data_IF_695754869288
#
_entry.id   IF_695754869288
#
_cell.length_a   1.000
_cell.length_b   1.000
_cell.length_c   1.000
_cell.angle_alpha   90.00
_cell.angle_beta   90.00
_cell.angle_gamma   90.00
#
_symmetry.space_group_name_H-M   'P 1'
#
loop_
_entity.id
_entity.type
_entity.pdbx_description
1 polymer ?
#
# COMPACT_ATOMS: atom_id res chain seq x y z
N UNK A 1 16.14 -23.70 3.15
CA UNK A 1 16.99 -24.53 1.56
C UNK A 1 16.23 -25.00 0.48
N UNK A 2 15.20 -25.40 0.17
CA UNK A 2 14.59 -25.54 -0.67
C UNK A 2 14.12 -24.10 -1.37
N UNK A 3 13.70 -23.20 -0.37
CA UNK A 3 12.59 -22.03 -1.80
C UNK A 3 13.70 -21.03 -1.96
N UNK A 4 15.32 -21.15 -1.37
CA UNK A 4 16.39 -20.21 -1.91
C UNK A 4 16.78 -21.09 -3.01
N UNK A 5 17.35 -22.44 -3.51
CA UNK A 5 17.22 -23.22 -4.52
C UNK A 5 16.09 -22.70 -5.72
N UNK A 6 14.53 -22.92 -5.24
CA UNK A 6 13.70 -22.78 -6.52
C UNK A 6 13.86 -21.38 -6.67
N UNK A 7 14.62 -20.41 -5.67
CA UNK A 7 14.22 -18.97 -6.23
C UNK A 7 15.53 -18.32 -7.24
N UNK A 8 16.83 -19.32 -7.26
CA UNK A 8 18.08 -19.08 -7.96
C UNK A 8 17.54 -19.64 -9.17
N UNK A 9 16.82 -20.97 -9.67
CA UNK A 9 16.31 -21.14 -10.53
C UNK A 9 15.55 -20.20 -11.75
N UNK A 10 14.87 -19.88 -10.84
CA UNK A 10 13.40 -18.94 -11.46
C UNK A 10 13.92 -17.82 -11.99
N UNK A 11 15.01 -17.09 -11.30
CA UNK A 11 15.57 -15.90 -10.80
C UNK A 11 17.10 -16.27 -12.10
N UNK A 12 17.50 -17.06 -12.12
CA UNK A 12 18.88 -17.69 -13.31
C UNK A 12 20.24 -17.12 -13.04
N UNK A 13 19.90 -17.26 -11.22
CA UNK A 13 21.07 -17.00 -10.42
C UNK A 13 20.78 -15.65 -10.10
N UNK A 14 19.93 -14.94 -9.30
CA UNK A 14 19.52 -13.98 -9.40
C UNK A 14 19.75 -12.68 -10.43
N UNK A 15 19.71 -13.07 -11.60
CA UNK A 15 20.18 -12.11 -12.90
C UNK A 15 18.77 -11.83 -13.81
N UNK A 16 17.65 -12.52 -13.46
CA UNK A 16 16.30 -12.21 -13.64
C UNK A 16 15.53 -11.89 -12.70
N UNK A 17 14.82 -10.32 -12.48
CA UNK A 17 14.12 -10.12 -11.83
C UNK A 17 12.71 -10.74 -12.06
N UNK A 18 12.19 -10.98 -10.92
CA UNK A 18 10.87 -11.53 -11.16
C UNK A 18 9.84 -11.24 -9.87
N UNK A 19 8.60 -10.57 -10.14
CA UNK A 19 7.39 -9.82 -9.32
C UNK A 19 7.59 -10.97 -7.93
N UNK A 20 6.86 -10.81 -7.04
CA UNK A 20 6.63 -11.45 -6.22
C UNK A 20 5.52 -12.78 -6.31
N UNK A 21 4.32 -11.81 -7.07
CA UNK A 21 3.14 -12.66 -7.81
C UNK A 21 3.53 -13.77 -8.90
N UNK A 22 4.69 -12.91 -9.77
CA UNK A 22 5.18 -13.95 -10.87
C UNK A 22 6.17 -14.95 -10.05
N UNK A 23 6.82 -14.50 -9.19
CA UNK A 23 7.64 -15.75 -8.67
C UNK A 23 7.09 -17.11 -7.98
N UNK A 24 5.69 -16.60 -7.10
CA UNK A 24 5.07 -17.62 -6.52
C UNK A 24 3.96 -18.74 -7.63
N UNK A 25 3.88 -18.13 -8.54
CA UNK A 25 2.78 -18.89 -9.46
C UNK A 25 4.09 -19.72 -10.39
N UNK A 26 4.75 -19.27 -10.30
CA UNK A 26 5.83 -19.84 -11.39
C UNK A 26 6.96 -21.08 -10.02
N UNK A 27 6.99 -20.84 -9.03
CA UNK A 27 7.20 -21.71 -8.02
C UNK A 27 6.53 -23.01 -7.85
N UNK A 28 7.13 -24.50 -7.96
CA UNK A 28 6.68 -25.78 -8.12
C UNK A 28 6.56 -26.10 -6.64
N UNK A 29 5.06 -26.57 -6.56
CA UNK A 29 4.77 -27.08 -5.32
C UNK A 29 3.58 -26.17 -4.84
N UNK A 30 3.82 -24.94 -5.07
CA UNK A 30 2.81 -24.14 -4.66
C UNK A 30 1.27 -23.68 -6.11
N UNK A 31 0.26 -23.78 -4.92
CA UNK A 31 -0.76 -23.24 -6.05
C UNK A 31 -0.95 -22.71 -7.10
N UNK A 32 -1.63 -23.38 -7.79
CA UNK A 32 -1.76 -22.58 -9.41
C UNK A 32 -2.64 -21.28 -9.53
N UNK A 33 -2.69 -20.60 -10.58
CA UNK A 33 -3.47 -19.71 -10.70
C UNK A 33 -5.20 -20.38 -10.53
N UNK A 34 -4.84 -21.11 -11.45
CA UNK A 34 -6.14 -22.33 -11.35
C UNK A 34 -6.95 -22.42 -10.28
N UNK A 35 -5.88 -23.14 -9.48
CA UNK A 35 -6.29 -23.23 -7.66
C UNK A 35 -6.33 -22.39 -6.80
N UNK A 36 -6.19 -20.80 -7.27
CA UNK A 36 -6.62 -19.47 -6.41
C UNK A 36 -7.57 -19.70 -7.08
N UNK A 37 -7.69 -19.27 -8.41
CA UNK A 37 -9.00 -18.78 -8.93
C UNK A 37 -10.55 -19.56 -8.46
N UNK A 38 -9.65 -20.99 -8.36
CA UNK A 38 -11.07 -21.69 -7.94
C UNK A 38 -11.65 -21.33 -6.01
N UNK A 39 -10.69 -20.94 -5.53
CA UNK A 39 -10.84 -20.18 -3.84
C UNK A 39 -11.99 -19.35 -4.58
N UNK A 40 -11.32 -18.63 -5.07
CA UNK A 40 -11.81 -16.99 -5.17
C UNK A 40 -13.27 -17.32 -5.65
N UNK A 41 -14.11 -17.98 -6.05
CA UNK A 41 -15.46 -18.59 -6.03
C UNK A 41 -16.17 -18.50 -4.61
N UNK A 42 -15.82 -19.09 -3.44
CA UNK A 42 -15.78 -19.52 -2.49
C UNK A 42 -15.06 -17.97 -1.36
N UNK A 43 -16.77 -17.81 -0.84
CA UNK A 43 -16.81 -16.80 0.52
C UNK A 43 -15.78 -17.37 1.02
N UNK A 44 -14.81 -16.47 1.99
CA UNK A 44 -13.76 -16.20 2.58
C UNK A 44 -13.34 -18.14 3.77
N UNK A 45 -14.75 -18.20 4.39
CA UNK A 45 -14.80 -19.03 5.36
C UNK A 45 -14.47 -20.12 4.91
N UNK A 46 -14.75 -20.80 3.62
CA UNK A 46 -15.10 -21.97 2.80
C UNK A 46 -13.51 -22.07 1.93
N UNK A 47 -12.81 -21.60 2.37
CA UNK A 47 -11.50 -21.65 1.21
C UNK A 47 -10.45 -22.65 2.16
N UNK A 48 -10.23 -23.76 1.53
CA UNK A 48 -9.30 -24.73 1.68
C UNK A 48 -7.87 -23.97 2.54
N UNK A 49 -7.62 -22.54 2.37
CA UNK A 49 -6.29 -21.70 2.62
C UNK A 49 -4.92 -22.67 1.91
N UNK A 50 -5.27 -22.74 0.52
CA UNK A 50 -4.40 -22.43 0.05
C UNK A 50 -2.86 -21.95 -0.09
N UNK A 51 -3.50 -20.85 -0.23
CA UNK A 51 -2.35 -19.23 -0.19
C UNK A 51 -1.24 -19.46 0.99
N UNK A 52 -1.62 -19.81 2.04
CA UNK A 52 -1.09 -20.63 3.11
C UNK A 52 0.88 -20.61 2.51
N UNK A 53 0.99 -21.48 1.71
CA UNK A 53 1.79 -22.41 1.32
C UNK A 53 2.68 -21.01 0.70
N UNK A 54 1.97 -20.02 0.09
CA UNK A 54 2.34 -19.29 -0.63
C UNK A 54 3.04 -17.85 0.46
N UNK A 55 2.51 -17.29 1.20
CA UNK A 55 3.21 -16.50 2.35
C UNK A 55 4.26 -17.75 3.09
N UNK A 56 3.99 -18.83 3.36
CA UNK A 56 5.30 -19.42 4.18
C UNK A 56 6.92 -19.47 2.65
N UNK A 57 6.14 -19.61 1.73
CA UNK A 57 7.36 -19.63 0.52
C UNK A 57 8.13 -18.33 0.32
N UNK A 58 7.51 -17.00 0.14
CA UNK A 58 7.69 -15.92 0.18
C UNK A 58 8.42 -15.21 1.59
N UNK A 59 8.12 -15.97 2.98
CA UNK A 59 8.47 -15.74 3.89
C UNK A 59 10.31 -16.30 3.92
N UNK A 60 10.00 -17.44 3.62
CA UNK A 60 11.45 -18.31 3.61
C UNK A 60 12.52 -17.63 2.38
N UNK A 61 11.78 -17.11 0.96
CA UNK A 61 13.18 -16.13 0.59
C UNK A 61 13.22 -15.07 0.80
N UNK A 62 12.25 -14.27 1.28
CA UNK A 62 12.93 -12.86 2.14
C UNK A 62 13.55 -13.25 3.44
N UNK A 63 13.94 -14.40 4.12
CA UNK A 63 14.58 -14.78 5.14
C UNK A 63 16.00 -14.80 4.59
N UNK A 64 16.29 -15.58 3.01
CA UNK A 64 17.85 -15.53 2.77
C UNK A 64 17.70 -14.12 2.19
N UNK A 65 18.85 -12.97 2.64
CA UNK A 65 19.40 -12.13 2.46
C UNK A 65 19.94 -11.59 0.81
N UNK A 66 20.80 -12.74 0.44
CA UNK A 66 20.87 -12.35 -1.53
C UNK A 66 19.30 -12.66 -2.08
N UNK A 67 18.10 -13.54 -1.45
CA UNK A 67 17.39 -13.76 -2.25
C UNK A 67 16.21 -12.47 -2.33
N UNK A 68 16.29 -12.21 -0.92
CA UNK A 68 15.21 -11.70 -0.48
C UNK A 68 15.40 -9.54 -0.72
N UNK A 69 16.93 -9.52 -0.54
CA UNK A 69 17.17 -8.34 -1.63
C UNK A 69 16.99 -8.02 -3.10
N UNK A 70 17.31 -9.31 -3.86
CA UNK A 70 16.92 -9.35 -4.72
C UNK A 70 15.13 -9.10 -5.23
N UNK A 71 14.32 -10.20 -4.71
CA UNK A 71 13.19 -9.74 -4.34
C UNK A 71 12.15 -8.53 -4.90
N UNK A 72 12.87 -7.86 -3.10
CA UNK A 72 12.65 -6.52 -2.87
C UNK A 72 12.90 -5.60 -4.28
N UNK A 73 14.54 -5.57 -4.79
CA UNK A 73 14.59 -4.38 -5.26
C UNK A 73 13.75 -4.77 -6.88
N UNK A 74 13.71 -5.72 -7.53
CA UNK A 74 12.97 -6.44 -8.82
C UNK A 74 11.49 -6.07 -8.38
N UNK A 75 10.51 -5.62 -6.83
CA UNK A 75 9.53 -5.35 -6.60
C UNK A 75 9.35 -3.85 -6.93
N UNK A 76 10.35 -2.84 -6.76
CA UNK A 76 11.30 -1.26 -6.69
C UNK A 76 11.10 -1.31 -8.43
N UNK A 77 11.13 -2.26 -9.17
CA UNK A 77 10.92 -1.59 -11.06
C UNK A 77 9.74 -1.19 -10.75
N UNK A 78 9.82 -0.30 -12.01
CA UNK A 78 8.56 0.18 -12.91
C UNK A 78 8.07 -0.90 -13.50
N UNK A 79 6.65 -0.74 -13.37
CA UNK A 79 5.52 -2.20 -13.59
C UNK A 79 5.26 -1.67 -15.05
N UNK A 80 4.89 -2.61 -15.94
CA UNK A 80 4.79 -2.76 -17.41
C UNK A 80 3.37 -1.98 -17.47
N UNK A 81 2.39 -1.83 -17.05
CA UNK A 81 1.36 -0.42 -16.99
C UNK A 81 1.81 0.95 -17.18
N UNK A 82 2.94 1.07 -16.63
CA UNK A 82 4.02 2.13 -16.24
C UNK A 82 4.21 2.51 -17.53
N UNK A 83 5.29 1.46 -17.75
CA UNK A 83 5.78 1.55 -19.12
C UNK A 83 5.15 1.94 -19.90
N UNK A 84 3.92 1.16 -20.09
CA UNK A 84 3.80 1.63 -21.41
C UNK A 84 2.64 2.67 -21.69
N UNK A 85 2.49 3.87 -20.54
CA UNK A 85 1.73 4.84 -20.06
C UNK A 85 2.47 6.25 -20.38
N UNK A 86 4.19 5.75 -19.94
CA UNK A 86 5.07 6.44 -19.55
C UNK A 86 5.16 7.83 -20.98
N UNK A 87 5.41 7.44 -22.26
CA UNK A 87 5.56 8.48 -23.34
C UNK A 87 4.11 9.35 -23.22
N UNK A 88 3.12 8.69 -22.89
CA UNK A 88 1.26 9.69 -22.88
C UNK A 88 1.33 10.54 -22.03
N UNK A 89 2.38 9.60 -20.38
CA UNK A 89 1.67 10.47 -19.76
C UNK A 89 3.03 11.67 -19.93
N UNK A 90 4.16 11.98 -20.20
CA UNK A 90 5.07 12.58 -20.39
C UNK A 90 4.65 13.92 -21.32
N UNK A 91 3.80 13.72 -22.59
CA UNK A 91 3.43 14.18 -23.44
C UNK A 91 2.02 15.65 -23.34
N UNK A 92 0.64 14.49 -22.51
CA UNK A 92 -0.60 14.76 -22.16
C UNK A 92 -0.48 15.37 -20.67
N UNK A 93 0.95 15.30 -19.54
CA UNK A 93 0.58 15.75 -18.22
C UNK A 93 -0.61 14.87 -17.79
N UNK A 94 -1.48 13.64 -18.32
CA UNK A 94 -2.67 12.83 -17.50
C UNK A 94 -2.61 11.59 -18.13
N UNK A 95 -3.38 11.08 -17.09
CA UNK A 95 -3.44 9.75 -17.48
C UNK A 95 -4.69 8.55 -16.46
N UNK A 96 -5.69 8.29 -17.31
CA UNK A 96 -6.91 7.88 -16.39
C UNK A 96 -6.38 6.08 -16.74
N UNK A 97 -6.50 5.67 -15.60
CA UNK A 97 -5.77 4.45 -15.29
C UNK A 97 -7.18 3.65 -14.62
N UNK A 98 -8.15 3.82 -14.61
CA UNK A 98 -9.51 3.37 -14.06
C UNK A 98 -9.66 3.37 -12.89
N UNK A 99 -8.96 2.83 -12.03
CA UNK A 99 -8.95 2.71 -10.42
C UNK A 99 -8.17 3.55 -9.48
N UNK A 100 -7.41 4.46 -10.48
CA UNK A 100 -6.17 5.36 -10.18
C UNK A 100 -6.13 6.93 -10.79
N UNK A 101 -5.97 7.57 -11.01
CA UNK A 101 -6.41 8.82 -12.15
C UNK A 101 -4.90 9.70 -11.39
N UNK A 102 -3.83 9.76 -12.49
CA UNK A 102 -2.59 10.62 -12.40
C UNK A 102 -2.77 12.10 -13.10
N UNK A 103 -2.22 12.99 -12.48
CA UNK A 103 -2.32 14.41 -12.95
C UNK A 103 -0.93 15.27 -12.79
N UNK A 104 -0.28 16.02 -13.75
CA UNK A 104 0.59 17.10 -13.77
C UNK A 104 0.29 18.29 -14.07
N UNK A 105 0.57 19.24 -12.48
CA UNK A 105 0.42 20.46 -12.52
C UNK A 105 1.35 20.88 -12.55
N UNK A 106 2.13 21.74 -13.75
CA UNK A 106 3.62 22.05 -13.42
C UNK A 106 4.33 21.46 -13.20
N UNK A 107 5.09 21.39 -12.11
CA UNK A 107 5.90 20.31 -11.84
C UNK A 107 5.64 19.27 -10.30
N UNK A 108 4.32 19.45 -10.34
CA UNK A 108 3.63 18.54 -9.05
C UNK A 108 2.97 18.11 -9.89
N UNK A 109 3.31 16.36 -9.38
CA UNK A 109 2.69 15.38 -10.09
C UNK A 109 1.37 14.44 -8.99
N UNK A 110 -0.07 14.40 -9.47
CA UNK A 110 -0.66 14.04 -8.26
C UNK A 110 -1.50 12.49 -8.74
N UNK A 111 -1.42 11.54 -7.72
CA UNK A 111 -1.68 10.31 -8.08
C UNK A 111 -3.68 10.10 -7.21
N UNK A 112 -4.28 9.95 -7.32
CA UNK A 112 -5.32 9.89 -7.13
C UNK A 112 -5.76 8.05 -6.67
N UNK A 113 -6.24 7.60 -5.93
CA UNK A 113 -7.20 6.25 -5.48
C UNK A 113 -8.85 6.41 -6.16
N UNK A 114 -9.09 5.84 -6.74
CA UNK A 114 -10.49 5.98 -7.30
C UNK A 114 -11.02 4.48 -6.95
N UNK A 115 -12.10 4.18 -5.92
CA UNK A 115 -13.02 3.02 -6.10
C UNK A 115 -14.28 4.00 -5.04
N UNK A 116 -14.71 4.79 -5.85
CA UNK A 116 -15.49 5.67 -5.32
C UNK A 116 -16.92 5.02 -4.86
N UNK A 117 -17.41 3.83 -5.27
CA UNK A 117 -18.63 2.81 -4.58
C UNK A 117 -18.31 2.63 -2.95
N UNK A 118 -16.80 2.00 -3.20
CA UNK A 118 -16.07 1.75 -1.53
C UNK A 118 -15.51 2.64 -0.63
N UNK A 119 -15.63 4.17 -0.70
CA UNK A 119 -15.01 5.21 -0.17
C UNK A 119 -14.02 4.92 -0.35
N UNK A 120 -13.21 4.69 -1.36
CA UNK A 120 -11.31 4.41 -1.82
C UNK A 120 -10.99 3.12 -1.22
N UNK A 121 -11.48 2.33 -0.64
CA UNK A 121 -11.20 0.96 -0.07
C UNK A 121 -10.72 0.21 -1.01
N UNK A 122 -9.15 -0.42 -0.66
CA UNK A 122 -8.54 -1.06 -1.56
C UNK A 122 -9.03 -2.44 -1.91
N UNK A 123 -8.68 -3.07 -2.80
CA UNK A 123 -8.96 -4.48 -3.08
C UNK A 123 -7.47 -4.21 -4.33
N UNK A 124 -8.35 -6.34 -4.73
CA UNK A 124 -6.91 -6.74 -5.79
C UNK A 124 -7.17 -5.74 -7.31
N UNK A 125 -8.17 -4.74 -7.51
CA UNK A 125 -8.86 -3.90 -8.46
C UNK A 125 -8.08 -2.65 -8.29
N UNK A 126 -7.57 -2.34 -7.45
CA UNK A 126 -6.94 -0.75 -6.79
C UNK A 126 -5.70 -1.12 -6.88
N UNK A 127 -5.13 -2.34 -6.33
CA UNK A 127 -3.31 -2.34 -6.56
C UNK A 127 -2.89 -1.63 -7.53
N UNK A 128 -3.01 -2.81 -8.93
CA UNK A 128 -2.45 -2.45 -10.23
C UNK A 128 -2.21 -1.12 -10.23
N UNK A 129 -3.39 -0.43 -11.05
CA UNK A 129 -3.62 1.47 -11.22
C UNK A 129 -2.62 1.92 -10.27
N UNK A 130 -2.76 1.81 -9.02
CA UNK A 130 -2.17 2.63 -7.73
C UNK A 130 -1.00 2.47 -7.95
N UNK A 131 -0.14 1.49 -8.27
CA UNK A 131 1.23 1.10 -8.83
C UNK A 131 1.48 2.27 -9.81
N UNK A 132 0.71 1.57 -10.54
CA UNK A 132 1.12 2.12 -11.66
C UNK A 132 1.24 3.76 -12.48
N UNK A 133 0.02 4.37 -10.77
CA UNK A 133 0.02 5.55 -11.05
C UNK A 133 1.44 6.43 -10.54
N UNK A 134 1.79 5.05 -9.61
CA UNK A 134 2.87 6.00 -8.52
C UNK A 134 4.46 5.44 -9.90
N UNK A 135 4.78 4.69 -10.35
CA UNK A 135 6.06 4.31 -11.37
C UNK A 135 5.36 5.59 -12.12
N UNK A 136 4.63 5.72 -12.58
CA UNK A 136 4.28 7.40 -14.14
C UNK A 136 5.27 8.48 -13.43
N UNK A 137 4.32 8.97 -12.31
CA UNK A 137 5.14 10.15 -11.27
C UNK A 137 6.35 9.72 -11.13
N UNK A 138 6.90 8.78 -10.60
CA UNK A 138 8.70 8.48 -10.56
C UNK A 138 9.37 8.30 -11.40
N UNK A 139 9.03 7.77 -12.93
CA UNK A 139 9.72 8.06 -13.97
C UNK A 139 9.44 9.59 -14.87
N UNK A 140 8.75 10.52 -14.33
CA UNK A 140 7.96 11.39 -15.43
C UNK A 140 9.37 12.42 -14.89
N UNK A 141 10.39 13.25 -15.86
CA UNK A 141 10.67 14.01 -15.62
C UNK A 141 10.77 15.43 -15.19
N UNK A 142 9.63 15.66 -15.30
CA UNK A 142 8.86 17.49 -15.25
C UNK A 142 8.05 17.04 -13.66
N UNK A 143 8.05 16.23 -12.97
CA UNK A 143 7.42 15.72 -11.66
C UNK A 143 8.49 15.76 -10.63
N UNK A 144 8.27 17.15 -10.04
CA UNK A 144 9.12 17.19 -8.92
C UNK A 144 8.87 16.80 -7.77
N UNK A 145 7.55 17.11 -7.31
CA UNK A 145 6.71 16.51 -6.10
C UNK A 145 5.57 15.71 -6.43
N UNK A 146 5.47 15.01 -5.84
CA UNK A 146 4.77 13.87 -5.77
C UNK A 146 3.20 14.04 -4.63
N UNK A 147 2.25 13.75 -4.64
CA UNK A 147 0.49 13.73 -4.39
C UNK A 147 -0.01 12.36 -4.16
N UNK A 148 -0.15 12.18 -3.12
CA UNK A 148 -0.55 11.18 -2.90
C UNK A 148 -2.26 11.49 -2.56
N UNK A 149 -3.46 11.21 -3.40
CA UNK A 149 -4.84 11.62 -2.77
C UNK A 149 -5.59 10.67 -2.76
N UNK A 150 -6.56 11.13 -2.27
CA UNK A 150 -7.93 9.99 -2.41
C UNK A 150 -9.04 10.90 -3.04
N UNK A 151 -9.15 10.08 -4.01
CA UNK A 151 -10.76 10.53 -5.35
C UNK A 151 -11.53 11.29 -4.93
N UNK A 152 -12.58 11.75 -5.09
CA UNK A 152 -13.98 12.12 -4.99
C UNK A 152 -15.13 10.57 -4.77
N UNK A 153 -15.66 10.25 -4.11
CA UNK A 153 -16.51 8.97 -3.64
C UNK A 153 -18.04 9.12 -4.54
N UNK A 154 -18.79 8.39 -4.39
CA UNK A 154 -20.08 8.53 -4.77
C UNK A 154 -21.02 7.35 -4.00
N UNK A 155 -20.29 7.36 -2.94
CA UNK A 155 -21.49 6.74 -2.17
C UNK A 155 -22.62 7.38 -0.82
N UNK A 156 -23.89 7.14 -0.89
CA UNK A 156 -25.19 7.65 -0.65
C UNK A 156 -24.35 8.29 0.49
N UNK A 157 -23.97 7.77 1.29
CA UNK A 157 -23.40 9.40 2.71
C UNK A 157 -22.33 10.20 2.52
N UNK A 158 -21.77 9.89 1.72
CA UNK A 158 -20.23 10.91 0.97
C UNK A 158 -20.17 11.26 0.19
N UNK A 159 -21.15 11.08 -0.79
CA UNK A 159 -21.19 11.59 -2.11
C UNK A 159 -20.38 13.24 -2.35
N UNK A 160 -19.93 13.43 -3.36
CA UNK A 160 -19.04 14.80 -3.35
C UNK A 160 -17.77 15.22 -2.71
N UNK A 161 -17.43 13.98 -2.02
CA UNK A 161 -16.24 14.52 -0.75
C UNK A 161 -15.33 14.04 -1.91
N UNK A 162 -13.81 14.07 -1.02
CA UNK A 162 -13.21 13.37 -0.95
C UNK A 162 -12.74 12.67 -0.21
N UNK A 163 -12.65 11.12 -0.18
CA UNK A 163 -11.51 9.80 0.94
C UNK A 163 -10.97 9.94 0.89
N UNK A 164 -9.19 9.97 1.65
CA UNK A 164 -8.26 9.27 1.48
C UNK A 164 -8.60 7.92 1.32
N UNK A 165 -8.69 7.22 2.20
CA UNK A 165 -8.76 5.86 1.71
C UNK A 165 -9.45 5.02 3.29
N UNK A 166 -10.79 4.06 3.19
CA UNK A 166 -11.44 3.34 3.87
C UNK A 166 -10.54 2.09 4.53
N UNK A 167 -9.08 1.73 4.00
CA UNK A 167 -8.55 0.20 4.42
C UNK A 167 -9.02 -0.38 3.15
N UNK A 168 -8.87 -2.06 3.95
CA UNK A 168 -8.95 -3.01 2.96
C UNK A 168 -10.89 -3.07 2.49
N UNK A 169 -10.82 -3.72 1.36
CA UNK A 169 -12.29 -3.76 1.08
C UNK A 169 -13.13 -4.76 2.02
N UNK A 170 -13.72 -4.80 2.96
CA UNK A 170 -14.55 -6.25 3.74
C UNK A 170 -15.20 -6.73 3.16
N UNK A 171 -16.04 -6.05 2.38
CA UNK A 171 -17.44 -6.74 1.68
C UNK A 171 -16.74 -8.00 0.89
N UNK A 172 -15.23 -7.17 -0.21
CA UNK A 172 -14.68 -8.49 -0.42
C UNK A 172 -13.51 -9.57 -0.23
N UNK A 173 -13.68 -8.85 0.90
CA UNK A 173 -12.53 -9.91 1.90
C UNK A 173 -13.62 -11.50 2.46
N UNK A 174 -14.69 -10.69 2.77
CA UNK A 174 -15.76 -11.81 3.29
C UNK A 174 -16.13 -12.78 2.31
N UNK A 175 -16.50 -12.11 1.31
CA UNK A 175 -16.11 -13.31 0.26
C UNK A 175 -15.57 -13.88 -0.10
N UNK A 176 -14.02 -13.67 0.05
CA UNK A 176 -13.22 -14.51 -0.61
C UNK A 176 -12.84 -13.60 -2.06
N UNK A 177 -12.99 -12.24 -2.02
CA UNK A 177 -12.72 -11.52 -3.52
C UNK A 177 -11.47 -10.59 -3.25
N UNK A 178 -10.78 -11.09 -2.83
CA UNK A 178 -9.10 -10.18 -2.38
C UNK A 178 -8.42 -11.65 -2.10
N UNK A 179 -7.29 -11.75 -3.09
CA UNK A 179 -6.13 -13.11 -3.08
C UNK A 179 -5.08 -12.05 -1.62
N UNK A 180 -4.57 -13.87 -1.13
CA UNK A 180 -3.30 -13.28 -0.13
C UNK A 180 -2.56 -12.62 -1.00
N UNK A 181 -2.23 -12.81 -2.39
CA UNK A 181 -0.46 -11.90 -2.48
C UNK A 181 -0.81 -10.25 -2.54
N UNK A 182 -2.77 -10.31 -2.41
CA UNK A 182 -2.62 -8.77 -2.49
C UNK A 182 -1.66 -8.17 -0.70
N UNK A 183 -1.64 -8.28 0.26
CA UNK A 183 -0.85 -7.92 1.41
C UNK A 183 0.62 -8.29 0.82
N UNK A 184 1.24 -8.73 1.05
CA UNK A 184 2.93 -9.29 0.16
C UNK A 184 3.34 -8.36 -0.84
N UNK A 185 2.54 -8.47 -2.03
CA UNK A 185 2.45 -7.45 -3.16
C UNK A 185 2.40 -5.58 -2.81
N UNK A 186 1.81 -5.57 -2.16
CA UNK A 186 0.96 -3.92 -1.79
C UNK A 186 2.54 -3.41 -0.97
N UNK A 187 3.02 -4.23 0.15
CA UNK A 187 3.76 -3.87 0.81
C UNK A 187 5.03 -3.70 0.18
N UNK A 188 5.46 -4.65 -0.79
CA UNK A 188 6.45 -4.79 -1.04
C UNK A 188 6.69 -3.90 -2.17
N UNK A 189 5.56 -3.52 -3.17
CA UNK A 189 5.35 -2.67 -4.34
C UNK A 189 5.01 -1.28 -3.81
N UNK A 190 3.67 -0.78 -4.02
CA UNK A 190 3.58 0.56 -4.40
C UNK A 190 3.78 1.47 -2.63
N UNK A 191 3.83 0.69 -1.85
CA UNK A 191 3.81 1.36 -0.45
C UNK A 191 5.46 1.17 -0.16
N UNK A 192 6.11 0.17 -0.53
CA UNK A 192 7.95 0.54 -0.38
C UNK A 192 7.93 1.31 -1.49
N UNK A 193 7.87 1.33 -2.58
CA UNK A 193 8.10 3.03 -3.63
C UNK A 193 7.93 4.27 -3.03
N UNK A 194 6.86 4.54 -2.31
CA UNK A 194 6.59 5.60 -2.27
C UNK A 194 7.62 6.12 -0.77
N UNK A 195 7.67 5.18 -0.40
CA UNK A 195 8.99 5.21 0.80
C UNK A 195 10.30 5.07 0.19
N UNK A 196 10.67 4.36 -0.18
CA UNK A 196 12.61 4.39 -1.21
C UNK A 196 12.28 5.00 -2.35
N UNK A 197 11.73 5.93 -2.93
CA UNK A 197 11.41 6.96 -4.00
C UNK A 197 12.72 8.49 -3.44
N UNK A 198 13.09 8.76 -4.31
CA UNK A 198 13.82 10.20 -4.07
C UNK A 198 13.48 11.26 -4.45
N UNK A 199 12.00 11.03 -5.21
CA UNK A 199 11.15 11.93 -5.09
C UNK A 199 10.45 12.12 -3.84
N UNK A 200 10.09 13.35 -3.12
CA UNK A 200 9.67 14.00 -2.09
C UNK A 200 7.65 13.57 -2.38
N UNK A 201 7.11 13.07 -1.53
CA UNK A 201 5.93 12.61 -1.76
C UNK A 201 4.93 13.31 -0.29
N UNK A 202 4.40 14.07 -0.88
CA UNK A 202 3.03 15.00 -0.34
C UNK A 202 1.67 13.35 -0.32
N UNK A 203 1.18 13.36 1.25
CA UNK A 203 -0.26 12.75 1.63
C UNK A 203 -0.84 13.90 1.51
N UNK A 204 -2.64 13.89 1.05
CA UNK A 204 -3.67 14.99 1.10
C UNK A 204 -4.45 14.20 1.55
N UNK A 205 -4.79 14.04 2.94
CA UNK A 205 -5.65 13.08 3.79
C UNK A 205 -6.89 13.73 4.21
N UNK A 206 -8.24 13.61 3.48
CA UNK A 206 -9.96 13.77 3.58
C UNK A 206 -10.21 12.83 4.41
N UNK A 207 -11.16 13.37 5.08
CA UNK A 207 -12.24 12.91 5.59
C UNK A 207 -11.73 11.49 6.40
N UNK A 208 -11.05 10.68 5.45
CA UNK A 208 -10.94 9.00 6.43
C UNK A 208 -9.65 8.81 6.01
N UNK A 209 -8.24 8.68 6.65
CA UNK A 209 -7.75 7.65 6.11
C UNK A 209 -7.57 5.88 7.35
N UNK A 210 -7.80 5.20 6.84
CA UNK A 210 -8.20 4.14 7.82
C UNK A 210 -7.34 3.37 7.31
N UNK A 211 -6.63 1.85 8.31
CA UNK A 211 -5.88 0.26 7.70
C UNK A 211 -4.92 1.09 6.72
N UNK A 212 -4.99 0.51 5.67
CA UNK A 212 -3.88 0.57 4.59
C UNK A 212 -4.00 1.97 3.91
N UNK A 213 -4.96 2.75 4.16
CA UNK A 213 -5.02 4.09 4.14
C UNK A 213 -3.86 5.32 4.91
N UNK A 214 -4.08 5.02 6.37
CA UNK A 214 -3.52 5.22 7.27
C UNK A 214 -2.29 4.57 7.01
N UNK A 215 -1.82 3.44 7.00
CA UNK A 215 -0.32 3.04 6.56
C UNK A 215 0.56 3.64 5.32
N UNK A 216 -0.32 4.30 4.01
CA UNK A 216 0.17 5.15 3.25
C UNK A 216 0.91 6.47 3.66
N UNK A 217 0.18 7.24 5.21
CA UNK A 217 0.69 8.31 5.23
C UNK A 217 2.36 7.85 5.94
N UNK A 218 2.54 6.62 6.49
CA UNK A 218 3.97 6.69 7.39
C UNK A 218 4.50 6.67 6.23
N UNK A 219 4.97 6.57 4.93
CA UNK A 219 5.88 6.39 3.82
C UNK A 219 5.86 7.79 3.06
N UNK A 220 5.18 8.93 3.24
CA UNK A 220 5.21 10.44 2.82
C UNK A 220 6.28 10.92 3.54
N UNK A 221 6.67 12.04 2.90
CA UNK A 221 7.32 12.80 3.23
C UNK A 221 6.99 14.28 4.28
N UNK A 222 5.47 14.11 3.64
CA UNK A 222 4.84 15.56 4.29
C UNK A 222 3.14 15.18 4.26
N UNK A 223 2.29 14.98 5.61
CA UNK A 223 1.35 15.11 5.24
C UNK A 223 0.50 16.20 5.98
N UNK A 224 -0.49 16.73 4.83
CA UNK A 224 -1.12 17.60 5.31
C UNK A 224 -2.95 16.52 5.66
N UNK A 225 -3.77 17.34 6.52
CA UNK A 225 -4.52 16.77 7.22
C UNK A 225 -5.70 17.30 7.39
N UNK A 226 -6.41 17.31 6.70
CA UNK A 226 -8.43 18.14 6.82
C UNK A 226 -8.23 17.45 8.30
N UNK A 227 -8.99 19.17 8.95
CA UNK A 227 -9.72 18.97 10.21
C UNK A 227 -10.87 18.24 10.46
N UNK A 228 -10.50 17.53 11.77
CA UNK A 228 -11.58 15.81 11.94
C UNK A 228 -11.33 14.97 10.81
N UNK A 229 -10.41 14.94 10.15
CA UNK A 229 -10.06 13.22 9.30
C UNK A 229 -9.86 12.37 10.50
N UNK A 230 -10.35 11.61 10.49
CA UNK A 230 -10.21 10.14 11.38
C UNK A 230 -9.25 8.92 10.75
N UNK A 231 -8.14 9.26 11.87
CA UNK A 231 -7.28 8.11 11.88
C UNK A 231 -7.26 7.34 12.51
N UNK A 232 -7.09 5.59 12.00
CA UNK A 232 -7.15 4.28 12.23
C UNK A 232 -6.70 2.94 11.99
N UNK A 233 -6.37 2.44 12.79
CA UNK A 233 -5.63 0.61 12.32
C UNK A 233 -6.50 -0.33 12.50
N UNK A 234 -7.17 -0.62 12.25
CA UNK A 234 -8.49 -1.18 12.82
C UNK A 234 -7.91 -2.80 12.69
N UNK A 235 -7.36 -2.89 12.33
CA UNK A 235 -6.70 -4.16 11.85
C UNK A 235 -6.52 -5.40 12.88
N UNK A 236 -7.13 -5.32 14.08
CA UNK A 236 -7.10 -6.08 15.16
C UNK A 236 -9.15 -6.76 15.47
N UNK A 237 -9.81 -5.74 14.97
CA UNK A 237 -10.86 -5.55 14.82
C UNK A 237 -11.73 -6.53 13.54
N UNK A 238 -10.76 -6.32 12.34
CA UNK A 238 -10.06 -7.34 10.96
C UNK A 238 -9.79 -8.81 11.52
N UNK A 239 -8.80 -8.95 12.17
CA UNK A 239 -8.19 -9.81 12.80
C UNK A 239 -7.12 -10.49 11.44
N UNK A 240 -6.37 -8.99 11.28
CA UNK A 240 -4.89 -8.86 10.05
C UNK A 240 -4.34 -8.32 10.74
N UNK A 241 -2.77 -8.05 10.22
CA UNK A 241 -1.55 -7.33 10.18
C UNK A 241 -1.66 -6.06 9.39
N UNK A 242 -1.62 -4.83 9.91
CA UNK A 242 -1.39 -3.91 9.80
C UNK A 242 -0.59 -3.08 8.54
N UNK A 243 -0.24 -3.79 7.12
CA UNK A 243 0.96 -3.86 6.50
C UNK A 243 2.32 -3.71 7.80
N UNK A 244 3.01 -3.04 7.15
CA UNK A 244 4.39 -2.62 8.10
C UNK A 244 3.69 -0.73 8.93
N UNK A 245 2.70 -1.09 9.52
CA UNK A 245 2.60 -0.02 10.40
C UNK A 245 3.12 -0.58 11.48
N UNK A 246 3.50 -1.36 12.29
CA UNK A 246 4.19 -2.03 13.47
C UNK A 246 5.61 -1.89 13.36
N UNK A 247 6.10 -1.56 11.76
CA UNK A 247 7.48 -1.49 11.62
C UNK A 247 8.00 0.18 11.80
N UNK A 248 6.64 0.69 11.61
CA UNK A 248 6.67 2.22 10.89
C UNK A 248 6.27 3.60 12.02
N UNK A 249 5.02 2.82 12.69
CA UNK A 249 3.83 3.75 13.44
C UNK A 249 5.08 4.64 14.59
N UNK A 250 5.83 3.48 15.42
CA UNK A 250 6.69 4.01 16.61
C UNK A 250 7.30 4.92 16.50
N UNK A 251 8.15 5.18 14.97
CA UNK A 251 8.60 6.08 14.43
C UNK A 251 7.96 7.93 14.88
N UNK A 252 6.15 7.89 14.87
CA UNK A 252 5.58 9.20 14.72
C UNK A 252 4.86 9.45 16.15
N UNK A 253 4.93 8.09 16.79
CA UNK A 253 4.27 8.30 18.00
C UNK A 253 4.45 7.60 19.20
N UNK A 254 5.61 6.98 19.43
CA UNK A 254 6.57 6.30 20.34
C UNK A 254 5.49 4.73 20.17
N UNK A 255 6.38 3.65 20.91
CA UNK A 255 6.06 2.44 21.05
C UNK A 255 4.32 2.42 21.48
N UNK A 256 4.21 3.29 23.14
CA UNK A 256 3.33 2.70 23.95
C UNK A 256 1.78 3.01 22.76
N UNK A 257 2.10 4.42 22.56
CA UNK A 257 0.98 4.92 21.08
C UNK A 257 0.45 3.99 20.21
N UNK A 258 1.64 3.72 19.57
CA UNK A 258 1.63 2.75 18.32
C UNK A 258 0.78 1.18 18.83
N UNK A 259 1.00 0.79 19.80
CA UNK A 259 0.45 -0.57 20.21
C UNK A 259 -1.21 -0.09 20.70
N UNK A 260 -1.25 1.03 21.06
CA UNK A 260 -2.48 1.56 21.54
C UNK A 260 -3.79 1.44 20.38
N UNK A 261 -2.86 2.16 19.23
CA UNK A 261 -3.41 2.11 17.85
C UNK A 261 -3.78 0.72 17.08
N UNK A 262 -2.71 0.27 17.25
CA UNK A 262 -2.64 -1.25 16.79
C UNK A 262 -3.21 -2.55 17.62
N UNK A 263 -2.83 -2.65 18.93
CA UNK A 263 -3.37 -3.88 19.35
C UNK A 263 -4.50 -3.18 20.28
N UNK A 264 -4.54 -1.99 20.56
CA UNK A 264 -6.27 -1.67 21.50
C UNK A 264 -6.98 -1.01 20.45
N UNK A 265 -7.11 -0.55 18.88
CA UNK A 265 -7.75 0.09 18.04
C UNK A 265 -8.14 1.33 18.69
N UNK A 266 -7.17 2.31 19.29
CA UNK A 266 -7.53 3.34 19.54
C UNK A 266 -7.28 4.43 18.49
N UNK A 267 -8.25 5.33 17.62
CA UNK A 267 -7.75 5.75 16.99
C UNK A 267 -6.81 6.86 17.01
N UNK A 268 -6.42 7.80 16.00
CA UNK A 268 -5.00 8.59 16.03
C UNK A 268 -5.58 10.21 15.85
N UNK A 269 -5.09 10.57 16.69
CA UNK A 269 -5.68 12.35 16.22
C UNK A 269 -4.88 13.01 15.42
N UNK A 270 -5.50 13.63 14.68
CA UNK A 270 -4.11 13.94 13.09
C UNK A 270 -3.19 14.92 13.45
N UNK A 271 -3.04 15.33 14.67
CA UNK A 271 -2.09 16.66 15.30
C UNK A 271 -1.03 15.12 15.79
N UNK A 272 -1.25 13.65 15.40
CA UNK A 272 -0.26 12.56 15.95
C UNK A 272 0.65 12.31 15.26
N UNK A 273 0.34 12.84 13.45
CA UNK A 273 0.99 12.32 12.04
C UNK A 273 1.11 13.43 11.57
N UNK A 274 -0.02 14.36 11.29
CA UNK A 274 0.09 15.63 10.48
C UNK A 274 1.05 16.87 10.43
N UNK A 275 1.65 16.68 9.40
CA UNK A 275 2.94 17.95 9.35
C UNK A 275 1.83 19.10 9.54
N UNK A 276 0.27 19.21 9.00
CA UNK A 276 -0.24 20.17 8.96
C UNK A 276 -1.70 20.22 8.87
N UNK A 277 -1.90 20.84 9.77
CA UNK A 277 -3.64 20.63 9.66
C UNK A 277 -3.94 21.75 8.75
N UNK A 278 -5.11 21.47 7.67
CA UNK A 278 -6.33 22.48 7.03
C UNK A 278 -7.45 21.48 7.21
N UNK A 279 -7.97 24.07 6.83
CA UNK A 279 -9.10 23.55 6.92
C UNK A 279 -10.15 22.91 5.85
N UNK A 280 -11.35 22.18 6.05
CA UNK A 280 -12.31 21.77 4.90
C UNK A 280 -12.05 22.75 3.49
N UNK A 281 -11.98 22.70 2.77
CA UNK A 281 -12.15 22.87 1.34
C UNK A 281 -10.80 23.55 1.15
N UNK A 282 -9.66 24.16 2.00
CA UNK A 282 -8.29 24.50 1.56
C UNK A 282 -7.56 23.81 1.14
N UNK A 283 -7.86 22.36 1.47
CA UNK A 283 -7.05 21.21 0.81
C UNK A 283 -6.12 21.72 -0.89
N UNK A 284 -6.71 21.79 -1.82
CA UNK A 284 -6.34 21.82 -2.83
C UNK A 284 -5.27 23.31 -3.17
N UNK A 285 -5.58 24.38 -1.63
CA UNK A 285 -4.28 25.83 -2.21
C UNK A 285 -3.25 25.04 -1.21
N UNK A 286 -3.32 24.11 -0.16
CA UNK A 286 -2.19 23.55 0.91
C UNK A 286 -1.16 22.87 0.11
N UNK A 287 -1.91 21.90 -0.80
CA UNK A 287 -1.28 21.09 -1.68
C UNK A 287 -0.21 22.34 -2.52
N UNK A 288 -0.45 23.22 -3.03
CA UNK A 288 0.03 23.77 -4.48
C UNK A 288 1.08 24.44 -3.19
N UNK A 289 0.75 25.34 -2.30
CA UNK A 289 1.79 25.70 -1.33
C UNK A 289 2.69 24.92 -0.54
N UNK A 290 2.56 24.14 0.09
CA UNK A 290 3.55 22.53 0.46
C UNK A 290 4.57 22.31 -0.58
N UNK A 291 3.97 21.94 -1.77
CA UNK A 291 4.72 21.92 -2.94
C UNK A 291 5.74 22.49 -3.85
N UNK A 292 5.49 24.04 -3.75
CA UNK A 292 5.92 24.86 -4.00
C UNK A 292 7.14 25.35 -2.99
N UNK A 293 7.01 24.45 -1.60
CA UNK A 293 8.05 25.09 -0.66
C UNK A 293 9.02 24.32 -0.69
N UNK A 294 8.44 22.93 -0.93
CA UNK A 294 9.40 21.64 -0.70
C UNK A 294 10.06 21.67 -2.35
N UNK A 295 9.88 22.35 -3.40
CA UNK A 295 10.35 22.25 -5.08
C UNK A 295 11.60 23.53 -5.13
N UNK A 296 11.16 24.62 -3.85
CA UNK A 296 12.17 25.76 -4.26
C UNK A 296 13.32 25.30 -3.62
N UNK A 297 13.24 24.03 -2.59
CA UNK A 297 14.62 23.89 -1.67
C UNK A 297 15.78 22.63 -2.42
N UNK A 298 15.46 22.92 -3.71
CA UNK A 298 16.45 21.99 -4.63
C UNK A 298 15.76 20.89 -4.52
N UNK A 299 14.92 20.15 -5.50
CA UNK A 299 14.45 18.71 -5.42
C UNK A 299 15.33 17.80 -4.91
N UNK A 300 17.09 17.60 -5.43
CA UNK A 300 17.93 17.30 -5.64
C UNK A 300 18.30 16.70 -3.89
N UNK A 301 18.34 17.97 -3.13
CA UNK A 301 18.93 17.86 -1.91
C UNK A 301 17.42 17.63 -1.19
N UNK A 302 16.92 17.30 -1.60
CA UNK A 302 15.33 16.41 -0.81
C UNK A 302 15.36 15.45 -1.08
N UNK A 303 15.48 14.95 -2.29
CA UNK A 303 15.65 13.31 -2.42
C UNK A 303 17.16 12.40 -1.70
N UNK A 304 18.15 13.34 -1.74
CA UNK A 304 19.41 13.15 -1.26
C UNK A 304 19.40 12.70 0.57
N UNK A 305 18.61 14.14 1.47
CA UNK A 305 18.51 13.98 2.60
C UNK A 305 17.43 12.82 2.90
N UNK A 306 15.96 12.51 2.47
CA UNK A 306 15.15 11.02 2.52
C UNK A 306 15.72 10.23 2.43
N UNK A 307 16.77 9.65 1.25
CA UNK A 307 17.92 8.82 1.39
C UNK A 307 18.49 8.18 2.83
N UNK A 308 19.15 9.66 3.05
CA UNK A 308 20.13 9.56 4.09
C UNK A 308 19.09 9.36 5.56
N UNK A 309 17.88 9.61 5.84
CA UNK A 309 17.18 9.11 6.62
C UNK A 309 16.96 7.93 6.90
N UNK A 310 16.40 7.26 5.97
CA UNK A 310 16.12 5.83 5.32
C UNK A 310 17.17 4.71 5.71
N UNK A 311 18.34 5.41 5.79
CA UNK A 311 19.70 4.31 6.56
C UNK A 311 19.08 4.49 8.16
N UNK A 312 18.75 5.51 8.93
CA UNK A 312 19.01 5.11 10.29
C UNK A 312 17.55 4.67 10.50
N UNK A 313 16.36 5.40 9.38
CA UNK A 313 15.34 4.48 10.07
C UNK A 313 14.47 3.44 9.72
N UNK A 314 14.58 3.01 8.61
CA UNK A 314 14.68 1.89 8.15
C UNK A 314 15.08 0.83 6.83
N UNK A 315 16.71 0.25 7.36
CA UNK A 315 17.87 -0.41 6.49
C UNK A 315 16.90 -0.98 5.86
N UNK A 316 17.09 -1.52 4.76
CA UNK A 316 16.77 -2.92 3.53
C UNK A 316 16.55 -4.14 4.20
N UNK A 317 17.68 -4.22 4.90
CA UNK A 317 17.49 -5.44 5.69
C UNK A 317 15.94 -5.97 6.56
N UNK A 318 16.09 -4.75 7.37
CA UNK A 318 15.09 -4.79 8.61
C UNK A 318 13.76 -5.01 8.17
N UNK A 319 13.89 -3.59 6.79
CA UNK A 319 12.43 -4.15 5.89
C UNK A 319 12.06 -5.74 5.51
N UNK A 320 13.11 -6.12 4.77
CA UNK A 320 13.13 -7.62 4.57
C UNK A 320 13.00 -8.51 5.48
N UNK A 321 13.40 -8.24 6.93
CA UNK A 321 13.32 -9.42 7.80
C UNK A 321 12.05 -9.20 8.52
N UNK A 322 11.54 -8.03 8.48
CA UNK A 322 9.89 -7.54 9.00
C UNK A 322 9.07 -8.59 8.12
N UNK A 323 9.38 -8.33 6.46
CA UNK A 323 8.35 -8.72 5.39
C UNK A 323 8.64 -10.19 5.77
N UNK A 324 9.73 -10.79 5.87
CA UNK A 324 9.61 -12.12 5.90
C UNK A 324 8.93 -12.52 6.99
N UNK A 325 8.71 -11.95 8.23
CA UNK A 325 7.63 -12.65 9.34
C UNK A 325 6.48 -12.20 8.85
N UNK A 326 5.96 -11.06 8.50
CA UNK A 326 4.96 -10.16 7.81
C UNK A 326 4.28 -11.34 6.91
N UNK A 327 4.73 -11.82 5.75
CA UNK A 327 4.50 -12.87 4.74
C UNK A 327 3.99 -13.90 5.47
N UNK A 328 4.72 -14.20 6.40
CA UNK A 328 4.06 -15.57 6.70
C UNK A 328 2.80 -15.40 8.10
N UNK A 329 3.02 -14.61 8.63
CA UNK A 329 1.68 -14.29 9.93
C UNK A 329 0.88 -13.80 9.41
N UNK A 330 0.59 -12.80 8.48
CA UNK A 330 -0.57 -12.16 7.50
C UNK A 330 -0.82 -13.30 6.91
N UNK A 331 -0.05 -14.60 6.47
CA UNK A 331 -1.40 -15.70 5.86
C UNK A 331 -2.02 -16.43 6.78
N UNK A 332 -1.10 -16.84 8.02
CA UNK A 332 -2.25 -17.32 8.95
C UNK A 332 -3.24 -16.36 9.46
N UNK A 333 -3.26 -15.37 9.82
CA UNK A 333 -4.38 -14.72 10.20
C UNK A 333 -5.40 -14.52 8.69
N UNK A 334 -4.96 -14.34 7.65
CA UNK A 334 -5.63 -14.51 6.46
C UNK A 334 -6.82 -15.48 6.06
N UNK A 335 -6.30 -16.85 6.40
CA UNK A 335 -6.97 -17.57 6.50
C UNK A 335 -7.57 -18.35 8.05
N UNK A 336 -7.66 -17.43 8.89
CA UNK A 336 -8.02 -18.12 10.71
C UNK A 336 -9.55 -17.53 10.74
N UNK A 337 -9.86 -18.64 11.39
CA UNK A 337 -11.47 -18.60 11.87
C UNK A 337 -11.73 -17.27 12.50
N UNK A 338 -10.28 -17.05 12.96
CA UNK A 338 -10.53 -15.58 13.79
C UNK A 338 -10.83 -13.96 13.00
N UNK A 339 -10.45 -14.16 12.30
CA UNK A 339 -10.89 -13.01 10.72
C UNK A 339 -12.68 -13.18 10.66
N UNK A 340 -13.19 -14.28 10.39
CA UNK A 340 -14.21 -14.32 9.89
C UNK A 340 -14.43 -14.33 11.35
N UNK A 341 -15.06 -14.89 12.47
CA UNK A 341 -15.58 -14.04 13.98
C UNK A 341 -15.50 -12.51 13.38
N UNK A 342 -14.15 -11.88 13.54
CA UNK A 342 -13.99 -10.13 13.53
C UNK A 342 -14.79 -9.55 12.73
N UNK A 343 -14.82 -9.91 10.88
CA UNK A 343 -15.98 -9.54 10.46
C UNK A 343 -17.32 -9.37 10.27
N UNK A 344 -17.71 -10.74 11.01
CA UNK A 344 -18.66 -10.64 11.60
C UNK A 344 -19.75 -10.16 13.08
N UNK A 345 -18.95 -10.15 13.60
CA UNK A 345 -19.06 -9.03 15.18
C UNK A 345 -19.07 -7.68 15.08
N UNK A 346 -17.63 -7.72 14.25
CA UNK A 346 -17.52 -5.78 14.50
C UNK A 346 -18.15 -5.35 13.48
N UNK A 347 -17.49 -5.81 12.31
CA UNK A 347 -17.90 -5.17 10.84
C UNK A 347 -19.69 -5.52 10.35
N UNK A 348 -20.05 -6.35 11.39
CA UNK A 348 -21.52 -7.29 10.41
C UNK A 348 -21.66 -7.19 9.06
N UNK A 349 -20.62 -8.58 8.90
CA UNK A 349 -20.46 -8.70 7.36
C UNK A 349 -22.06 -9.11 7.14
N UNK A 350 -22.54 -9.90 7.62
CA UNK A 350 -23.58 -10.32 7.06
C UNK A 350 -25.01 -8.83 6.72
N UNK A 351 -24.92 -8.24 7.32
CA UNK A 351 -25.56 -6.88 6.95
C UNK A 351 -25.12 -6.17 5.81
N UNK A 352 -24.05 -6.71 5.06
CA UNK A 352 -23.38 -5.54 4.02
C UNK A 352 -23.73 -6.37 2.72
N UNK A 353 -24.30 -5.26 1.80
CA UNK A 353 -24.86 -5.70 0.19
C UNK A 353 -23.45 -5.79 -0.70
N UNK A 354 -23.54 -6.65 -1.88
CA UNK A 354 -22.71 -6.88 -2.75
C UNK A 354 -22.02 -4.99 -3.14
#
# INVERSE_FOLDING_TARGET
MEARRIYHELTEGLTRPLRAEELVYAAPGLPTREDVGAEAEKAQKDKAGLEIAQGAFLADVLADPACGRHLIESMLAPTPPALAHAAAFARDGEVDLGRAHVQRHGNVGVVELRNPRHLNAEDDTTLAPLEAGIDLLLGDKATEICVLRGGVVDHPRYAGRRIFGAGLNLTHLYRGQISYLFFPVRDLGLVHKVFRADKLWIAAAETFAIGGGCQLLLTVDHILCERGTRLTLPARNEGIIPGAANLRLPRFVGDRRARQAILSGSELQPEELADELVEPGEMDAAILARAQALSTAGAVSGGANKRAFRVGQEPLDVFREYMSVYCRDQAVCYFSPALIRNLEENWRAHDRTP
#
